data_IF_377094405053
#
_entry.id   IF_377094405053
#
_cell.length_a   1.000
_cell.length_b   1.000
_cell.length_c   1.000
_cell.angle_alpha   90.00
_cell.angle_beta   90.00
_cell.angle_gamma   90.00
#
_symmetry.space_group_name_H-M   'P 1'
#
loop_
_entity.id
_entity.type
_entity.pdbx_description
1 polymer ?
#
# COMPACT_ATOMS: atom_id res chain seq x y z
N UNK A 1 10.38 -9.13 -5.28
CA UNK A 1 8.99 -8.00 -5.82
C UNK A 1 9.60 -6.85 -6.64
N UNK A 2 10.26 -6.17 -6.54
CA UNK A 2 11.31 -4.84 -7.42
C UNK A 2 11.29 -5.34 -8.86
N UNK A 3 12.22 -6.80 -9.33
CA UNK A 3 11.99 -7.14 -10.27
C UNK A 3 10.95 -7.76 -10.90
N UNK A 4 10.02 -8.46 -10.60
CA UNK A 4 8.72 -8.66 -11.41
C UNK A 4 7.80 -7.38 -11.81
N UNK A 5 8.07 -6.51 -10.88
CA UNK A 5 7.44 -5.28 -10.51
C UNK A 5 8.13 -4.50 -12.28
N UNK A 6 8.84 -4.22 -11.83
CA UNK A 6 10.04 -3.41 -12.96
C UNK A 6 9.97 -3.97 -14.53
N UNK A 7 9.63 -5.72 -14.34
CA UNK A 7 9.72 -6.03 -15.74
C UNK A 7 8.10 -6.45 -16.58
N UNK A 8 7.53 -6.60 -15.51
CA UNK A 8 5.92 -6.79 -16.04
C UNK A 8 4.73 -5.29 -15.80
N UNK A 9 5.29 -4.12 -14.69
CA UNK A 9 4.63 -3.06 -14.83
C UNK A 9 2.97 -3.48 -14.70
N UNK A 10 2.62 -3.96 -13.79
CA UNK A 10 1.08 -3.89 -13.38
C UNK A 10 0.51 -2.72 -12.73
N UNK A 11 -0.30 -2.37 -13.30
CA UNK A 11 -1.15 -1.10 -13.02
C UNK A 11 -1.27 -0.85 -11.36
N UNK A 12 -1.14 -1.84 -11.07
CA UNK A 12 -1.52 -1.78 -9.09
C UNK A 12 -1.11 -3.43 -8.51
N UNK A 13 0.36 -3.18 -7.56
CA UNK A 13 0.41 -3.66 -6.54
C UNK A 13 0.09 -3.36 -5.21
N UNK A 14 -0.78 -4.50 -4.68
CA UNK A 14 -1.22 -4.56 -3.39
C UNK A 14 -0.36 -5.78 -2.13
N UNK A 15 0.32 -4.81 -1.35
CA UNK A 15 0.71 -6.14 -0.61
C UNK A 15 0.35 -5.67 1.07
N UNK A 16 0.88 -6.62 1.95
CA UNK A 16 0.74 -6.68 3.62
C UNK A 16 1.91 -7.17 4.32
N UNK A 17 1.36 -7.81 5.54
CA UNK A 17 2.73 -8.17 6.02
C UNK A 17 3.91 -6.90 7.02
N UNK A 18 4.23 -6.04 6.20
CA UNK A 18 4.87 -5.11 7.29
C UNK A 18 4.04 -4.03 8.62
N UNK A 19 3.07 -4.01 8.25
CA UNK A 19 1.98 -3.05 9.09
C UNK A 19 2.26 -1.48 8.56
N UNK A 20 2.99 -1.34 7.79
CA UNK A 20 2.95 -0.18 7.02
C UNK A 20 1.83 0.34 6.56
N UNK A 21 1.12 1.35 6.64
CA UNK A 21 0.74 1.86 5.10
C UNK A 21 1.98 2.57 3.94
N UNK A 22 1.69 2.49 3.12
CA UNK A 22 2.52 3.04 1.62
C UNK A 22 1.53 3.32 0.54
N UNK A 23 1.82 4.07 -0.04
CA UNK A 23 1.64 4.85 -1.27
C UNK A 23 2.66 5.57 -2.57
N UNK A 24 3.41 4.40 -2.97
CA UNK A 24 4.09 4.57 -4.07
C UNK A 24 4.10 4.12 -5.27
N UNK A 25 5.02 4.27 -6.21
CA UNK A 25 5.57 3.75 -7.39
C UNK A 25 6.61 3.61 -7.50
N UNK A 26 6.62 2.82 -8.90
CA UNK A 26 7.78 2.24 -9.53
C UNK A 26 7.66 1.60 -10.89
N UNK A 27 8.02 2.49 -11.91
CA UNK A 27 7.27 2.79 -13.15
C UNK A 27 5.78 3.24 -12.96
N UNK A 28 5.18 2.20 -13.72
CA UNK A 28 3.79 2.67 -14.39
C UNK A 28 2.85 1.87 -12.86
N UNK A 29 4.10 1.02 -12.22
CA UNK A 29 2.92 0.18 -11.34
C UNK A 29 2.93 1.00 -9.63
N UNK A 30 1.59 1.33 -9.47
CA UNK A 30 1.47 1.73 -8.01
C UNK A 30 1.95 0.53 -7.08
N UNK A 31 2.01 0.54 -6.03
CA UNK A 31 2.06 -0.06 -4.95
C UNK A 31 1.53 0.49 -3.38
N UNK A 32 0.65 -0.14 -3.05
CA UNK A 32 -0.40 0.36 -2.40
C UNK A 32 -0.21 -0.90 -0.56
N UNK A 33 -0.13 0.09 0.48
CA UNK A 33 -0.76 -0.72 1.74
C UNK A 33 -1.74 0.01 2.81
N UNK A 34 -3.15 -0.44 2.70
CA UNK A 34 -3.60 0.21 4.44
C UNK A 34 -3.94 -0.82 5.02
N UNK A 35 -2.92 -1.24 6.09
CA UNK A 35 -2.75 -1.91 7.35
C UNK A 35 -2.48 -0.62 8.04
N UNK A 36 -3.52 -0.78 9.24
CA UNK A 36 -3.62 -0.30 10.51
C UNK A 36 -2.66 -0.56 11.47
N UNK A 37 -1.70 -1.72 11.17
CA UNK A 37 -0.98 -2.66 11.98
C UNK A 37 -0.86 -2.82 13.48
N UNK A 38 -0.30 -3.02 14.69
CA UNK A 38 -0.51 -2.93 16.19
C UNK A 38 -0.80 -1.36 16.88
N UNK A 39 -1.45 -1.76 18.04
CA UNK A 39 -1.85 -0.64 18.77
C UNK A 39 -0.10 -0.21 19.40
N UNK A 40 0.16 0.89 19.30
CA UNK A 40 1.22 1.12 19.97
C UNK A 40 1.48 1.42 21.71
N UNK A 41 2.90 1.50 22.24
CA UNK A 41 2.60 1.33 23.73
C UNK A 41 2.22 2.92 24.16
N UNK A 42 1.95 3.95 23.36
CA UNK A 42 1.47 5.40 23.65
C UNK A 42 0.40 5.82 23.35
N UNK A 43 -0.23 4.93 22.89
CA UNK A 43 -1.55 4.77 21.94
C UNK A 43 -1.26 5.28 20.30
N UNK A 44 -2.55 4.71 19.86
CA UNK A 44 -2.56 5.30 18.09
C UNK A 44 -1.54 3.48 17.71
N UNK A 45 -2.03 3.52 16.42
CA UNK A 45 -1.38 2.38 15.87
C UNK A 45 0.07 2.60 14.94
N UNK A 46 0.51 1.20 14.53
CA UNK A 46 1.65 1.29 13.86
C UNK A 46 1.63 2.50 12.64
N UNK A 47 0.61 2.14 12.10
CA UNK A 47 0.33 2.95 11.02
C UNK A 47 -0.98 4.00 11.43
N UNK A 48 -0.32 5.28 10.98
CA UNK A 48 -0.54 6.28 11.42
C UNK A 48 -1.94 7.32 9.89
N UNK A 49 -1.61 6.50 8.62
CA UNK A 49 -2.00 7.20 8.01
C UNK A 49 -3.44 5.83 7.15
N UNK A 50 -3.89 5.12 8.24
CA UNK A 50 -4.17 3.65 8.27
C UNK A 50 -6.17 4.61 7.99
N UNK A 51 -6.59 4.33 6.35
CA UNK A 51 -7.85 4.60 6.34
C UNK A 51 -9.32 3.73 6.67
N UNK A 52 -10.02 4.26 7.72
CA UNK A 52 -10.78 2.92 8.19
C UNK A 52 -12.05 2.62 7.50
N UNK A 53 -11.97 3.49 6.04
CA UNK A 53 -13.13 3.69 5.40
C UNK A 53 -12.46 2.65 3.92
N UNK A 54 -11.25 2.25 4.38
CA UNK A 54 -10.60 1.58 3.07
C UNK A 54 -9.94 2.33 2.06
N UNK A 55 -8.95 1.82 1.46
CA UNK A 55 -8.35 3.37 0.73
C UNK A 55 -8.93 2.46 -1.45
N UNK A 56 -9.63 3.45 -1.82
CA UNK A 56 -10.53 3.18 -2.93
C UNK A 56 -9.19 3.49 -4.12
N UNK A 57 -9.01 2.40 -4.70
CA UNK A 57 -8.19 2.81 -5.84
C UNK A 57 -9.11 2.48 -7.10
N UNK A 58 -8.96 3.28 -8.24
CA UNK A 58 -9.16 3.35 -9.18
C UNK A 58 -7.89 2.53 -10.48
N UNK A 59 -8.35 1.62 -11.07
CA UNK A 59 -7.46 0.90 -11.85
C UNK A 59 -7.55 0.67 -13.75
N UNK A 60 -7.03 0.99 -13.97
CA UNK A 60 -6.56 1.27 -15.75
C UNK A 60 -7.39 3.09 -16.25
N UNK A 61 -6.96 3.30 -17.75
CA UNK A 61 -7.44 4.49 -17.99
C UNK A 61 -9.04 4.09 -18.54
N UNK A 62 -10.05 4.37 -18.30
CA UNK A 62 -11.43 4.69 -19.56
C UNK A 62 -11.20 4.87 -20.68
#
# INVERSE_FOLDING_TARGET
MVEIIGTHQPALWVYGHTHECDDQTIGRTRIISNQLGYPGNLGGFECKDFDEAGLPIEVGDY
#
